data_IF_080010733347
#
_entry.id   IF_080010733347
#
_cell.length_a   1.000
_cell.length_b   1.000
_cell.length_c   1.000
_cell.angle_alpha   90.00
_cell.angle_beta   90.00
_cell.angle_gamma   90.00
#
_symmetry.space_group_name_H-M   'P 1'
#
loop_
_entity.id
_entity.type
_entity.pdbx_description
1 polymer ?
#
# COMPACT_ATOMS: atom_id res chain seq x y z
N UNK A 1 33.49 -43.54 28.88
CA UNK A 1 33.78 -42.41 28.03
C UNK A 1 33.00 -42.29 27.14
N UNK A 2 31.99 -41.29 27.18
CA UNK A 2 31.84 -40.47 25.79
C UNK A 2 30.81 -39.20 26.37
N UNK A 3 31.75 -38.18 26.77
CA UNK A 3 31.75 -36.73 26.77
C UNK A 3 31.64 -36.14 25.65
N UNK A 4 30.78 -34.77 25.43
CA UNK A 4 30.30 -34.08 24.41
C UNK A 4 28.95 -34.40 23.67
N UNK A 5 28.14 -33.79 22.71
CA UNK A 5 28.45 -32.05 22.83
C UNK A 5 26.62 -31.43 23.04
N UNK A 6 26.22 -31.07 24.20
CA UNK A 6 25.68 -30.19 24.88
C UNK A 6 26.34 -28.71 23.80
N UNK A 7 25.67 -28.25 22.55
CA UNK A 7 25.70 -26.99 22.31
C UNK A 7 24.79 -26.24 22.79
N UNK A 8 25.15 -25.39 24.06
CA UNK A 8 24.25 -24.79 24.57
C UNK A 8 24.23 -23.47 23.07
N UNK A 9 23.44 -23.67 22.50
CA UNK A 9 23.15 -21.73 21.72
C UNK A 9 22.99 -20.76 22.69
N UNK A 10 24.03 -20.35 23.12
CA UNK A 10 24.14 -19.08 24.16
C UNK A 10 25.04 -17.96 23.49
N UNK A 11 24.16 -17.58 22.29
CA UNK A 11 24.51 -16.46 21.87
C UNK A 11 23.00 -15.96 20.33
N UNK A 12 21.88 -15.71 21.10
CA UNK A 12 21.03 -15.40 20.26
C UNK A 12 21.32 -14.09 19.89
N UNK A 13 21.75 -14.00 18.50
CA UNK A 13 22.14 -12.46 18.08
C UNK A 13 20.28 -11.99 17.50
N UNK A 14 19.61 -11.20 18.29
CA UNK A 14 18.48 -10.81 17.86
C UNK A 14 18.29 -10.11 16.66
N UNK A 15 18.40 -11.50 15.49
CA UNK A 15 18.33 -10.66 13.90
C UNK A 15 16.68 -11.04 13.94
N UNK A 16 15.95 -9.87 13.27
CA UNK A 16 14.72 -9.51 12.94
C UNK A 16 14.14 -10.64 11.83
N UNK A 17 13.35 -10.76 11.84
CA UNK A 17 12.53 -11.76 11.19
C UNK A 17 12.98 -11.18 9.55
N UNK A 18 12.23 -11.41 8.54
CA UNK A 18 12.75 -10.94 7.04
C UNK A 18 11.25 -9.94 6.99
N UNK A 19 9.92 -10.37 8.09
CA UNK A 19 8.55 -9.69 7.53
C UNK A 19 9.11 -8.14 8.22
N UNK A 20 9.46 -8.20 9.55
CA UNK A 20 9.89 -7.08 10.53
C UNK A 20 10.79 -6.05 9.57
N UNK A 21 12.02 -6.98 9.02
CA UNK A 21 12.96 -5.93 8.42
C UNK A 21 11.99 -5.29 6.88
N UNK A 22 11.46 -5.73 6.08
CA UNK A 22 10.63 -5.45 4.75
C UNK A 22 9.74 -4.50 5.71
N UNK A 23 9.07 -5.00 6.24
CA UNK A 23 7.90 -3.82 6.90
C UNK A 23 9.02 -1.76 7.59
N UNK A 24 9.72 -2.77 8.32
CA UNK A 24 10.38 -1.46 8.58
C UNK A 24 10.94 -0.57 7.75
N UNK A 25 11.69 -0.88 6.84
CA UNK A 25 12.63 -0.52 6.14
C UNK A 25 11.48 -0.22 4.91
N UNK A 26 10.19 -0.44 4.08
CA UNK A 26 9.53 0.45 3.46
C UNK A 26 8.67 0.91 3.95
N UNK A 27 8.52 0.97 5.24
CA UNK A 27 7.55 1.62 6.04
C UNK A 27 8.15 2.98 6.43
N UNK A 28 9.52 3.43 6.73
CA UNK A 28 10.47 4.50 7.09
C UNK A 28 10.98 5.19 5.37
N UNK A 29 11.02 4.60 4.74
CA UNK A 29 11.08 4.99 3.00
C UNK A 29 9.97 5.57 1.94
N UNK A 30 8.72 4.60 2.50
CA UNK A 30 7.75 5.38 2.21
C UNK A 30 7.18 6.64 3.19
N UNK A 31 7.16 6.87 4.60
CA UNK A 31 6.83 7.96 5.26
C UNK A 31 7.94 9.18 4.52
N UNK A 32 9.66 8.78 4.36
CA UNK A 32 10.12 9.60 3.98
C UNK A 32 10.01 10.21 2.71
N UNK A 33 9.11 9.57 1.80
CA UNK A 33 9.41 9.49 0.25
C UNK A 33 7.55 10.80 0.26
N UNK A 34 6.63 10.12 1.27
CA UNK A 34 5.69 10.69 1.50
C UNK A 34 5.72 12.14 1.91
N UNK A 35 6.44 12.49 2.91
CA UNK A 35 6.81 13.81 3.78
C UNK A 35 7.23 14.81 2.53
N UNK A 36 8.60 14.36 1.70
CA UNK A 36 9.34 15.19 0.53
C UNK A 36 8.47 15.17 -0.25
N UNK A 37 7.81 14.11 -0.46
CA UNK A 37 6.04 14.72 -1.86
C UNK A 37 5.42 15.89 -1.17
N UNK A 38 4.73 15.87 -0.27
CA UNK A 38 4.44 16.67 0.53
C UNK A 38 4.77 18.13 0.76
N UNK A 39 6.19 18.01 0.65
CA UNK A 39 6.78 19.64 1.14
C UNK A 39 7.07 20.03 0.01
N UNK A 40 7.92 19.20 -1.19
CA UNK A 40 8.12 19.60 -2.40
C UNK A 40 6.73 20.39 -3.27
N UNK A 41 5.48 19.59 -3.35
CA UNK A 41 4.39 19.68 -4.14
C UNK A 41 3.73 20.84 -3.50
N UNK A 42 3.70 20.77 -1.49
CA UNK A 42 2.72 21.79 -1.08
C UNK A 42 3.70 22.69 -0.40
N UNK A 43 5.19 23.20 -0.58
CA UNK A 43 5.51 24.12 -0.14
C UNK A 43 5.01 25.84 -0.04
N UNK A 44 5.18 25.70 -0.93
CA UNK A 44 4.25 27.69 -1.79
C UNK A 44 2.75 27.50 -1.54
N UNK A 45 2.17 26.37 -1.30
CA UNK A 45 0.65 26.49 -1.23
C UNK A 45 0.45 27.29 -0.79
N UNK A 46 -0.69 28.39 -0.47
CA UNK A 46 -1.22 29.40 0.53
C UNK A 46 -2.16 28.80 1.31
N UNK A 47 -2.72 28.26 0.69
CA UNK A 47 -3.99 27.72 1.97
C UNK A 47 -3.44 26.23 2.58
N UNK A 48 -2.37 25.84 2.35
CA UNK A 48 -2.19 24.35 3.28
C UNK A 48 -0.83 25.05 3.86
N UNK A 49 0.30 24.81 3.54
CA UNK A 49 1.63 24.68 4.04
C UNK A 49 2.53 26.17 4.05
N UNK A 50 2.09 26.64 2.84
CA UNK A 50 2.48 28.07 2.64
C UNK A 50 2.75 28.84 3.75
N UNK A 51 1.97 29.29 4.63
CA UNK A 51 1.97 30.54 6.16
C UNK A 51 2.65 29.98 7.23
N UNK A 52 2.88 28.35 6.83
CA UNK A 52 3.36 27.98 7.93
C UNK A 52 4.92 28.15 8.42
N UNK A 53 5.67 28.71 9.19
CA UNK A 53 6.66 28.09 9.13
C UNK A 53 7.91 27.02 9.37
N UNK A 54 8.92 26.94 9.07
CA UNK A 54 9.65 25.95 8.61
C UNK A 54 9.65 24.65 9.17
N UNK A 55 9.36 24.72 10.72
CA UNK A 55 9.15 23.03 11.03
C UNK A 55 8.14 23.19 10.88
N UNK A 56 7.36 24.25 11.42
CA UNK A 56 5.54 23.87 11.60
C UNK A 56 5.44 22.84 9.88
N UNK A 57 6.15 23.22 8.18
CA UNK A 57 5.75 22.67 7.57
C UNK A 57 6.60 21.52 7.54
N UNK A 58 7.40 20.71 8.04
CA UNK A 58 8.00 19.92 8.17
C UNK A 58 7.23 18.83 8.96
N UNK A 59 6.80 19.22 10.22
CA UNK A 59 5.84 18.63 10.93
C UNK A 59 4.73 18.28 10.73
N UNK A 60 3.86 18.95 9.52
CA UNK A 60 2.51 18.72 8.99
C UNK A 60 2.61 17.86 7.83
N UNK A 61 4.15 18.24 7.17
CA UNK A 61 4.12 17.28 6.17
C UNK A 61 4.66 15.55 6.51
N UNK A 62 4.92 15.70 7.91
CA UNK A 62 5.29 14.29 8.00
C UNK A 62 3.88 13.61 8.82
N UNK A 63 3.63 14.11 9.41
CA UNK A 63 1.91 14.03 10.05
C UNK A 63 1.36 13.82 8.59
N UNK A 64 0.94 14.55 7.55
CA UNK A 64 0.41 14.40 6.22
C UNK A 64 0.67 12.85 5.88
N UNK A 65 1.96 12.56 5.64
CA UNK A 65 2.42 11.24 4.94
C UNK A 65 2.34 10.10 6.12
N UNK A 66 2.16 10.31 7.51
CA UNK A 66 1.94 9.42 8.66
C UNK A 66 0.27 8.96 8.22
N UNK A 67 -0.19 9.65 8.26
CA UNK A 67 -1.99 10.09 7.98
C UNK A 67 -2.55 9.62 7.25
N UNK A 68 -1.83 8.94 5.66
CA UNK A 68 -2.32 8.47 4.49
C UNK A 68 -2.31 7.39 4.62
N UNK A 69 -1.11 6.77 5.52
CA UNK A 69 -1.44 5.11 5.95
C UNK A 69 -2.06 4.63 6.83
N UNK A 70 -3.32 5.65 7.07
CA UNK A 70 -4.86 4.78 7.60
C UNK A 70 -5.13 4.93 8.69
N UNK A 71 -4.61 6.36 9.18
CA UNK A 71 -5.34 6.94 10.35
C UNK A 71 -5.99 8.14 10.06
N UNK A 72 -5.82 8.35 8.94
CA UNK A 72 -7.28 9.49 8.93
C UNK A 72 -7.26 11.10 9.30
N UNK A 73 -6.46 11.23 10.35
CA UNK A 73 -6.18 12.64 10.67
C UNK A 73 -5.94 13.58 9.80
N UNK A 74 -6.52 14.96 9.98
CA UNK A 74 -6.61 16.11 9.46
C UNK A 74 -5.22 16.96 10.17
N UNK A 75 -4.27 17.24 9.46
CA UNK A 75 -3.32 18.55 10.07
C UNK A 75 -3.24 19.77 8.88
N UNK A 76 -3.56 19.81 7.58
CA UNK A 76 -3.96 20.18 6.91
C UNK A 76 -4.96 20.25 6.05
N UNK A 77 -5.74 21.15 5.31
CA UNK A 77 -6.96 20.84 4.69
C UNK A 77 -6.40 20.46 3.29
N UNK A 78 -7.37 19.15 2.87
CA UNK A 78 -7.28 18.20 2.49
C UNK A 78 -7.97 18.67 0.92
N UNK A 79 -9.11 19.33 1.29
CA UNK A 79 -9.81 19.81 -0.17
C UNK A 79 -8.84 21.19 -0.81
N UNK A 80 -8.08 21.91 -0.15
CA UNK A 80 -6.86 22.71 -0.77
C UNK A 80 -5.84 22.18 -1.30
N UNK A 81 -5.64 20.91 -1.31
CA UNK A 81 -3.86 20.19 -1.99
C UNK A 81 -4.62 20.31 -3.44
N UNK A 82 -3.38 20.81 -3.98
CA UNK A 82 -3.24 20.72 -5.25
C UNK A 82 -3.82 19.12 -6.12
N UNK A 83 -3.49 18.91 -7.49
CA UNK A 83 -4.14 17.76 -8.31
C UNK A 83 -2.48 16.94 -7.65
N UNK A 84 -1.53 17.37 -7.79
CA UNK A 84 -0.40 16.54 -8.05
C UNK A 84 0.03 16.07 -6.35
N UNK A 85 -0.51 16.70 -5.05
CA UNK A 85 -0.39 16.32 -3.86
C UNK A 85 -1.31 14.98 -3.93
N UNK A 86 -2.82 15.46 -3.87
CA UNK A 86 -3.75 14.67 -3.97
C UNK A 86 -3.07 12.98 -4.68
N UNK A 87 -3.08 13.22 -5.93
CA UNK A 87 -2.31 11.98 -6.56
C UNK A 87 -1.11 11.24 -5.78
N UNK A 88 -0.07 12.03 -5.42
CA UNK A 88 1.36 11.41 -4.89
C UNK A 88 0.39 10.91 -3.54
N UNK A 89 -0.32 11.54 -2.97
CA UNK A 89 -1.37 11.14 -1.58
C UNK A 89 -2.06 9.63 -1.84
N UNK A 90 -2.78 9.54 -2.86
CA UNK A 90 -3.30 8.82 -3.50
C UNK A 90 -2.35 7.30 -3.68
N UNK A 91 -1.20 7.69 -3.99
CA UNK A 91 -0.16 6.59 -4.08
C UNK A 91 -0.17 6.11 -3.06
N UNK A 92 0.32 6.60 -1.65
CA UNK A 92 0.45 6.61 -0.36
C UNK A 92 -0.68 5.50 0.28
N UNK A 93 -1.59 6.49 0.05
CA UNK A 93 -2.93 5.83 0.67
C UNK A 93 -3.17 4.01 0.01
N UNK A 94 -2.79 3.84 -1.10
CA UNK A 94 -2.91 2.55 -1.93
C UNK A 94 -1.92 1.37 -1.30
N UNK A 95 -0.93 1.88 -0.76
CA UNK A 95 -0.10 1.40 -0.02
C UNK A 95 0.14 1.51 1.21
N UNK A 96 -1.48 0.40 2.00
CA UNK A 96 -1.36 0.74 3.54
C UNK A 96 -0.20 1.03 4.31
N UNK A 97 -0.92 -0.12 5.68
CA UNK A 97 0.46 -0.42 6.93
C UNK A 97 1.08 -1.66 6.80
N UNK A 98 1.47 -1.72 7.94
CA UNK A 98 1.92 -3.18 8.28
C UNK A 98 1.19 -4.30 7.84
N UNK A 99 1.67 -5.70 7.27
CA UNK A 99 0.54 -6.99 7.72
C UNK A 99 0.35 -7.09 9.22
N UNK A 100 -0.38 -8.13 9.07
CA UNK A 100 -1.11 -8.26 10.45
C UNK A 100 -1.61 -7.26 11.59
N UNK A 101 -1.53 -5.88 10.83
CA UNK A 101 -2.33 -4.63 11.67
C UNK A 101 -3.61 -4.50 10.76
N UNK A 102 -4.31 -3.28 11.81
CA UNK A 102 -5.71 -2.76 11.14
C UNK A 102 -5.20 -1.64 10.52
N UNK A 103 -4.44 -1.88 9.53
CA UNK A 103 -4.30 -0.97 8.18
C UNK A 103 -5.51 -1.49 6.76
N UNK A 104 -6.22 -1.16 6.35
CA UNK A 104 -6.40 -1.22 5.10
C UNK A 104 -5.54 -1.25 4.03
N UNK A 105 -6.08 -1.48 2.53
CA UNK A 105 -5.50 -1.10 1.55
C UNK A 105 -4.24 -2.60 0.77
N UNK A 106 -3.23 -2.36 -0.07
CA UNK A 106 -2.26 -3.04 -0.27
C UNK A 106 -1.20 -2.83 0.96
N UNK A 107 -0.98 -4.04 1.25
CA UNK A 107 0.64 -4.31 2.51
C UNK A 107 1.28 -3.73 2.28
N UNK A 108 2.07 -2.96 3.05
CA UNK A 108 3.51 -2.65 2.60
C UNK A 108 4.69 -3.71 2.33
N UNK A 109 4.10 -5.16 3.03
CA UNK A 109 4.93 -6.31 2.40
C UNK A 109 4.75 -6.62 0.91
N UNK A 110 3.53 -6.89 0.51
CA UNK A 110 3.49 -6.87 -0.91
C UNK A 110 3.83 -5.88 -2.05
N UNK A 111 4.08 -4.67 -1.52
CA UNK A 111 4.68 -3.31 -2.34
C UNK A 111 6.04 -3.61 -2.32
N UNK A 112 6.54 -4.15 -0.95
CA UNK A 112 7.90 -4.44 -1.13
C UNK A 112 8.14 -6.10 -1.30
N UNK A 113 7.95 -6.71 -1.70
CA UNK A 113 8.13 -8.34 -2.45
C UNK A 113 7.42 -7.53 -4.15
N UNK A 114 6.70 -6.91 -4.35
CA UNK A 114 6.83 -6.30 -5.98
C UNK A 114 7.98 -5.70 -6.48
N UNK A 115 8.23 -4.62 -5.33
CA UNK A 115 9.28 -3.73 -5.57
C UNK A 115 10.68 -4.56 -5.78
N UNK A 116 10.87 -5.47 -4.87
CA UNK A 116 12.21 -6.29 -4.80
C UNK A 116 12.33 -7.84 -5.95
N UNK A 117 11.05 -7.59 -7.03
CA UNK A 117 10.88 -8.29 -7.92
C UNK A 117 11.25 -7.48 -9.35
N UNK A 118 10.49 -6.61 -9.22
CA UNK A 118 11.01 -5.30 -10.22
C UNK A 118 12.73 -5.38 -10.15
N UNK A 119 13.15 -4.64 -8.90
CA UNK A 119 14.94 -4.34 -8.81
C UNK A 119 15.76 -5.61 -9.58
N UNK A 120 15.01 -6.88 -9.20
CA UNK A 120 15.53 -8.30 -9.43
C UNK A 120 15.74 -8.70 -11.01
N UNK A 121 14.60 -7.98 -11.34
CA UNK A 121 14.67 -8.14 -13.20
C UNK A 121 14.91 -7.26 -13.68
N UNK A 122 14.94 -6.03 -13.22
CA UNK A 122 16.31 -4.84 -13.90
C UNK A 122 17.62 -4.89 -13.79
N UNK A 123 17.75 -5.82 -12.71
CA UNK A 123 19.49 -6.10 -12.87
C UNK A 123 19.84 -7.49 -13.41
N UNK A 124 18.75 -8.10 -13.80
CA UNK A 124 19.04 -9.52 -14.76
C UNK A 124 19.02 -10.85 -14.06
N UNK A 125 19.10 -10.71 -12.39
CA UNK A 125 18.65 -11.51 -11.32
C UNK A 125 17.95 -12.43 -11.10
N UNK A 126 17.95 -14.00 -11.39
CA UNK A 126 16.76 -14.96 -11.93
C UNK A 126 16.11 -15.22 -10.93
N UNK A 127 16.72 -14.52 -9.46
CA UNK A 127 15.22 -14.96 -8.06
C UNK A 127 15.46 -13.36 -7.70
N UNK A 128 14.44 -13.41 -7.67
CA UNK A 128 13.83 -12.10 -6.54
C UNK A 128 14.58 -12.29 -4.75
N UNK A 129 14.80 -11.63 -3.96
CA UNK A 129 15.61 -11.72 -3.37
C UNK A 129 15.67 -10.38 -2.50
N UNK A 130 15.31 -10.49 -0.75
CA UNK A 130 15.60 -9.32 -0.23
C UNK A 130 16.22 -9.70 1.32
N UNK A 131 17.20 -9.10 1.54
CA UNK A 131 18.11 -9.22 2.87
C UNK A 131 18.74 -9.75 2.93
N UNK A 132 19.10 -10.84 1.81
CA UNK A 132 20.23 -12.12 1.60
C UNK A 132 19.09 -12.88 1.51
N UNK A 133 18.06 -13.45 1.34
CA UNK A 133 17.00 -14.53 1.56
C UNK A 133 16.25 -14.39 0.11
N UNK A 134 16.22 -15.10 -0.51
CA UNK A 134 15.01 -15.68 -2.18
C UNK A 134 13.52 -15.60 -1.32
N UNK A 135 13.05 -14.76 -2.39
CA UNK A 135 11.40 -14.68 -1.72
C UNK A 135 11.15 -16.10 -2.61
N UNK A 136 9.89 -16.89 -2.12
CA UNK A 136 8.98 -17.81 -3.04
C UNK A 136 8.19 -17.21 -3.71
N UNK A 137 8.42 -18.17 -5.56
CA UNK A 137 7.64 -17.56 -6.26
C UNK A 137 6.25 -17.45 -6.01
N UNK A 138 5.51 -18.08 -5.16
CA UNK A 138 3.57 -18.04 -5.06
C UNK A 138 3.75 -17.16 -4.42
N UNK A 139 4.75 -16.49 -3.49
CA UNK A 139 4.57 -15.05 -2.90
C UNK A 139 4.66 -14.20 -3.93
N UNK A 140 5.40 -13.81 -5.13
CA UNK A 140 5.43 -12.81 -5.93
C UNK A 140 4.29 -13.14 -6.36
N UNK A 141 3.37 -14.44 -7.10
CA UNK A 141 2.15 -14.42 -8.15
C UNK A 141 1.22 -13.70 -6.44
N UNK A 142 0.75 -14.06 -5.23
CA UNK A 142 -0.03 -13.80 -4.89
C UNK A 142 -0.08 -12.03 -4.79
N UNK A 143 1.50 -11.67 -4.53
CA UNK A 143 1.63 -10.41 -4.52
C UNK A 143 1.32 -9.30 -5.36
N UNK A 144 1.36 -9.91 -6.55
CA UNK A 144 0.80 -9.16 -8.25
C UNK A 144 -0.66 -9.13 -8.30
N UNK A 145 -0.88 -10.73 -7.87
CA UNK A 145 -2.79 -10.53 -7.62
C UNK A 145 -3.47 -9.42 -6.67
N UNK A 146 -3.00 -9.81 -5.46
CA UNK A 146 -3.65 -8.55 -4.73
C UNK A 146 -3.63 -7.06 -5.31
N UNK A 147 -2.13 -6.70 -6.06
CA UNK A 147 -2.33 -5.37 -6.38
C UNK A 147 -2.64 -5.22 -7.95
N UNK A 148 -3.30 -6.22 -8.70
CA UNK A 148 -4.07 -5.65 -9.74
C UNK A 148 -5.34 -6.30 -9.42
N UNK A 149 -5.67 -6.39 -8.40
CA UNK A 149 -7.19 -6.74 -8.35
C UNK A 149 -7.24 -5.40 -6.87
N UNK A 150 -6.75 -4.91 -6.49
CA UNK A 150 -6.72 -3.72 -5.75
C UNK A 150 -6.85 -2.14 -6.99
N UNK A 151 -5.98 -2.73 -7.85
CA UNK A 151 -6.09 -1.73 -8.55
C UNK A 151 -7.24 -1.60 -10.02
N UNK A 152 -7.48 -2.48 -10.40
CA UNK A 152 -8.98 -2.82 -10.54
C UNK A 152 -10.19 -2.61 -9.99
N UNK A 153 -10.09 -2.84 -8.61
CA UNK A 153 -11.47 -2.72 -7.99
C UNK A 153 -11.54 -0.98 -7.76
N UNK A 154 -10.47 -0.27 -7.82
CA UNK A 154 -10.25 1.40 -7.85
C UNK A 154 -10.77 1.76 -8.99
N UNK A 155 -10.11 1.46 -9.86
CA UNK A 155 -10.23 1.77 -11.05
C UNK A 155 -11.72 2.23 -11.37
N UNK A 156 -12.65 0.45 -11.14
CA UNK A 156 -13.93 0.33 -11.94
C UNK A 156 -15.22 1.31 -10.49
N UNK A 157 -14.40 1.22 -9.30
CA UNK A 157 -15.71 2.21 -8.34
C UNK A 157 -14.89 3.69 -8.46
N UNK A 158 -13.75 4.28 -9.05
CA UNK A 158 -13.44 5.24 -9.90
C UNK A 158 -14.60 5.67 -10.79
N UNK A 159 -14.56 4.50 -11.94
CA UNK A 159 -15.61 5.24 -13.05
C UNK A 159 -16.95 5.06 -12.61
N UNK A 160 -17.71 4.24 -11.86
CA UNK A 160 -18.80 4.24 -11.01
C UNK A 160 -19.03 5.57 -10.79
N UNK A 161 -18.25 6.04 -9.76
CA UNK A 161 -18.55 7.67 -8.77
C UNK A 161 -18.24 7.97 -9.87
N UNK A 162 -17.37 8.71 -10.90
CA UNK A 162 -17.75 9.61 -11.94
C UNK A 162 -19.24 9.49 -13.07
N UNK A 163 -19.54 8.54 -13.22
CA UNK A 163 -20.89 8.59 -14.18
C UNK A 163 -21.78 9.06 -12.99
N UNK A 164 -21.89 9.25 -11.50
CA UNK A 164 -22.84 9.29 -10.88
C UNK A 164 -22.79 10.85 -10.27
N UNK A 165 -21.29 11.59 -10.04
CA UNK A 165 -20.85 12.64 -9.28
C UNK A 165 -20.26 13.71 -10.26
N UNK A 166 -20.94 14.77 -10.46
CA UNK A 166 -19.87 16.09 -11.27
C UNK A 166 -18.73 16.59 -10.60
N UNK A 167 -17.70 15.77 -10.25
CA UNK A 167 -16.64 16.88 -10.08
C UNK A 167 -15.39 16.33 -10.37
N UNK A 168 -14.29 16.72 -10.09
CA UNK A 168 -13.05 16.65 -10.45
C UNK A 168 -12.19 15.27 -10.36
N UNK A 169 -11.07 14.67 -11.04
CA UNK A 169 -10.84 13.30 -11.46
C UNK A 169 -10.05 13.07 -10.29
N UNK A 170 -9.52 13.75 -9.97
CA UNK A 170 -8.18 13.77 -8.82
C UNK A 170 -9.21 13.75 -7.58
N UNK A 171 -10.34 14.32 -7.44
CA UNK A 171 -11.15 14.00 -6.01
C UNK A 171 -11.96 12.94 -6.08
N UNK A 172 -12.48 12.51 -7.15
CA UNK A 172 -12.93 10.88 -6.86
C UNK A 172 -12.40 10.42 -7.01
N UNK A 173 -10.93 9.97 -7.54
CA UNK A 173 -10.16 8.79 -7.31
C UNK A 173 -9.91 9.26 -5.37
N UNK A 174 -9.23 10.21 -5.31
CA UNK A 174 -8.81 10.12 -3.68
C UNK A 174 -9.95 9.77 -2.76
N UNK A 175 -10.74 10.13 -2.64
CA UNK A 175 -11.91 9.22 -2.18
C UNK A 175 -12.20 7.36 -2.40
N UNK A 176 -12.26 6.92 -3.95
CA UNK A 176 -12.28 5.77 -3.92
C UNK A 176 -10.74 5.12 -3.18
N UNK A 177 -9.68 5.74 -3.68
CA UNK A 177 -8.60 5.04 -3.18
C UNK A 177 -8.76 5.63 -1.31
N UNK A 178 -9.33 6.47 -1.04
CA UNK A 178 -9.33 6.17 0.58
C UNK A 178 -10.03 5.59 1.22
N UNK A 179 -11.28 5.10 0.62
CA UNK A 179 -12.09 3.84 0.98
C UNK A 179 -11.33 3.07 0.70
N UNK A 180 -11.10 2.46 -0.30
CA UNK A 180 -10.27 1.00 -0.41
C UNK A 180 -9.47 0.94 0.47
N UNK A 181 -8.12 1.75 0.43
CA UNK A 181 -7.18 2.19 1.77
C UNK A 181 -7.70 2.10 3.27
N UNK A 182 -8.88 2.24 3.42
CA UNK A 182 -9.68 2.57 4.97
C UNK A 182 -8.75 3.56 5.24
N UNK A 183 -8.77 4.85 4.70
CA UNK A 183 -7.75 5.87 4.73
C UNK A 183 -8.30 6.76 6.19
N UNK A 184 -9.40 7.33 6.10
CA UNK A 184 -10.40 7.89 6.41
C UNK A 184 -10.06 9.58 5.64
N UNK A 185 -9.29 9.84 5.16
CA UNK A 185 -8.89 11.33 4.36
C UNK A 185 -10.17 11.61 3.53
N UNK A 186 -10.73 12.53 3.23
CA UNK A 186 -11.72 12.53 2.11
C UNK A 186 -11.31 14.13 1.70
N UNK A 187 -11.35 14.53 0.55
CA UNK A 187 -11.12 15.58 -0.43
C UNK A 187 -12.37 16.74 -0.39
N UNK A 188 -13.79 16.46 0.05
CA UNK A 188 -14.66 16.72 0.31
C UNK A 188 -15.99 16.19 -0.42
N UNK A 189 -15.86 15.24 -1.04
CA UNK A 189 -16.87 14.86 -1.53
C UNK A 189 -17.77 13.69 -0.92
N UNK A 190 -17.12 13.06 0.25
CA UNK A 190 -17.93 11.69 1.02
C UNK A 190 -19.28 12.46 1.42
N UNK A 191 -19.75 13.68 1.72
CA UNK A 191 -21.02 14.43 1.80
C UNK A 191 -21.62 14.20 1.13
N UNK A 192 -21.72 14.31 -0.44
CA UNK A 192 -22.08 14.89 -1.80
C UNK A 192 -22.30 14.02 -2.37
N UNK A 193 -22.02 12.36 -1.72
CA UNK A 193 -22.26 11.15 -2.60
C UNK A 193 -23.91 10.64 -2.63
N UNK A 194 -24.28 11.01 -3.69
CA UNK A 194 -25.36 10.04 -4.02
C UNK A 194 -25.75 8.36 -3.13
N UNK A 195 -26.89 7.99 -2.80
CA UNK A 195 -27.15 6.33 -2.21
C UNK A 195 -26.50 5.52 -3.14
N UNK A 196 -26.34 5.74 -4.13
CA UNK A 196 -26.03 4.78 -4.85
C UNK A 196 -24.19 4.73 -4.85
N UNK A 197 -23.88 5.94 -4.65
CA UNK A 197 -22.18 6.31 -4.79
C UNK A 197 -21.87 5.72 -3.09
N UNK A 198 -22.89 6.17 -1.95
CA UNK A 198 -22.45 5.71 -1.01
C UNK A 198 -22.10 4.00 -0.93
N UNK A 199 -23.08 3.63 -1.51
CA UNK A 199 -22.73 2.24 -1.54
C UNK A 199 -21.66 1.83 -2.05
N UNK A 200 -21.38 2.44 -2.63
CA UNK A 200 -20.06 2.37 -3.73
C UNK A 200 -18.94 2.23 -2.78
N UNK A 201 -18.66 3.46 -2.01
CA UNK A 201 -17.36 3.60 -1.02
C UNK A 201 -17.85 2.47 0.56
N UNK A 202 -19.04 2.27 0.68
CA UNK A 202 -19.20 1.40 1.44
C UNK A 202 -18.05 0.13 1.65
N UNK A 203 -18.63 -0.76 0.23
CA UNK A 203 -18.47 -1.61 -0.37
C UNK A 203 -16.67 -1.76 -0.76
N UNK A 204 -16.25 -0.89 -0.86
CA UNK A 204 -14.87 -0.07 -0.88
C UNK A 204 -13.91 -0.29 0.42
N UNK A 205 -14.67 0.19 1.41
CA UNK A 205 -13.99 0.34 2.87
C UNK A 205 -14.26 -1.23 3.19
N UNK A 206 -15.31 -2.05 2.97
CA UNK A 206 -15.35 -3.57 3.22
C UNK A 206 -14.66 -4.27 2.70
N UNK A 207 -14.08 -4.33 1.13
CA UNK A 207 -13.00 -5.29 0.88
C UNK A 207 -12.14 -4.66 0.90
N UNK A 208 -11.77 -3.76 1.21
CA UNK A 208 -10.24 -2.83 1.47
C UNK A 208 -9.93 -2.92 2.72
N UNK A 209 -10.84 -3.34 3.54
CA UNK A 209 -10.66 -3.92 5.09
C UNK A 209 -10.32 -5.66 5.23
N UNK A 210 -11.14 -6.29 3.88
CA UNK A 210 -11.02 -7.71 4.35
C UNK A 210 -9.75 -8.73 3.77
N UNK A 211 -9.09 -7.69 2.96
CA UNK A 211 -8.03 -8.09 2.23
C UNK A 211 -7.11 -9.13 3.24
N UNK A 212 -6.63 -9.32 4.09
CA UNK A 212 -5.88 -9.62 4.93
C UNK A 212 -6.19 -11.27 5.29
N UNK A 213 -7.55 -11.06 5.64
CA UNK A 213 -8.68 -12.45 5.57
C UNK A 213 -9.27 -13.32 4.86
N UNK A 214 -9.39 -12.55 3.37
CA UNK A 214 -10.41 -12.81 2.46
C UNK A 214 -8.38 -13.71 1.38
N UNK A 215 -7.05 -13.25 1.75
CA UNK A 215 -5.73 -13.81 1.41
C UNK A 215 -6.05 -15.07 2.09
N UNK A 216 -6.28 -14.73 3.68
CA UNK A 216 -5.48 -16.12 4.85
C UNK A 216 -6.30 -17.38 4.24
N UNK A 217 -7.61 -16.69 4.34
CA UNK A 217 -8.72 -18.00 3.82
C UNK A 217 -8.70 -18.78 2.57
N UNK A 218 -8.24 -17.66 1.37
CA UNK A 218 -8.46 -18.28 0.22
C UNK A 218 -7.25 -19.13 -0.10
N UNK A 219 -5.96 -18.34 0.73
CA UNK A 219 -4.79 -19.84 0.87
C UNK A 219 -4.90 -21.09 1.58
N UNK A 220 -5.48 -20.95 3.07
CA UNK A 220 -6.07 -21.81 3.26
C UNK A 220 -6.59 -22.40 2.71
N UNK A 221 -7.77 -22.44 1.76
CA UNK A 221 -8.82 -23.16 1.16
C UNK A 221 -8.17 -23.97 -0.37
N UNK A 222 -7.11 -23.24 -0.36
CA UNK A 222 -6.83 -23.48 -2.03
C UNK A 222 -5.29 -24.41 -2.42
N UNK A 223 -5.46 -25.90 -1.23
CA UNK A 223 -4.46 -26.80 -1.74
C UNK A 223 -4.98 -27.49 -2.87
N UNK A 224 -4.94 -27.44 -4.22
CA UNK A 224 -5.46 -28.54 -5.46
C UNK A 224 -3.84 -28.59 -5.93
N UNK A 225 -3.05 -30.32 -5.36
CA UNK A 225 -2.14 -30.32 -6.38
C UNK A 225 -2.00 -31.14 -7.45
N UNK A 226 -2.32 -30.26 -8.36
CA UNK A 226 -2.65 -30.80 -9.99
C UNK A 226 -1.27 -31.44 -9.90
N UNK A 227 -1.55 -32.54 -10.50
CA UNK A 227 -0.34 -33.71 -10.51
C UNK A 227 0.28 -34.06 -12.16
N UNK A 228 -0.23 -32.66 -13.32
CA UNK A 228 0.02 -32.84 -14.57
C UNK A 228 0.78 -31.11 -14.88
N UNK A 229 1.32 -31.29 -15.55
CA UNK A 229 1.92 -29.77 -16.26
C UNK A 229 1.55 -29.65 -17.75
N UNK A 230 0.81 -28.81 -18.25
CA UNK A 230 0.61 -28.27 -19.25
C UNK A 230 2.11 -28.25 -19.64
N UNK A 231 2.21 -27.87 -21.20
CA UNK A 231 3.38 -27.56 -22.27
C UNK A 231 3.55 -26.27 -21.99
N UNK A 232 5.23 -25.95 -21.67
CA UNK A 232 5.63 -24.74 -21.11
C UNK A 232 5.03 -23.45 -23.01
N UNK A 233 4.77 -22.93 -23.29
CA UNK A 233 4.43 -21.58 -24.25
C UNK A 233 4.81 -20.25 -23.54
N UNK A 234 6.07 -19.54 -24.23
CA UNK A 234 6.63 -17.85 -24.41
C UNK A 234 5.82 -17.46 -25.28
N UNK A 235 5.01 -16.63 -25.03
CA UNK A 235 3.83 -15.55 -25.15
C UNK A 235 4.86 -14.52 -24.92
N UNK A 236 4.99 -13.31 -26.30
CA UNK A 236 6.05 -12.42 -26.49
C UNK A 236 5.08 -12.08 -25.17
N UNK A 237 5.16 -10.60 -24.66
CA UNK A 237 5.56 -9.76 -23.55
C UNK A 237 6.08 -8.42 -23.98
N UNK A 238 5.52 -7.40 -24.48
CA UNK A 238 6.55 -6.20 -24.60
C UNK A 238 6.95 -5.07 -23.52
#
# INVERSE_FOLDING_TARGET
>A
MLRHRARHRATGSRTWSLHIKLTATTTAALLAAGTAATLGLGWTNPATLGPMDVPGKILNAFFHSAMARTAGFNAIDITALGPATLLATCVLMFIGGGSAGTAGGIKVTTFAVLGAAILAEVRGEPDSGAFHRRLAPHVLRQALTVALLGVGLVTLATIALLAMVQDRFEVVLFEAVSAFGTVGLSAGLTPELPPAGEVIIIMLMFVGRLGPITLVSALALRERTRRFHYPEERPIIG
#
